data_IF_889593559913
#
_entry.id   IF_889593559913
#
_cell.length_a   1.000
_cell.length_b   1.000
_cell.length_c   1.000
_cell.angle_alpha   90.00
_cell.angle_beta   90.00
_cell.angle_gamma   90.00
#
_symmetry.space_group_name_H-M   'P 1'
#
loop_
_entity.id
_entity.type
_entity.pdbx_description
1 polymer ?
#
# COMPACT_ATOMS: atom_id res chain seq x y z
N UNK A 1 0.80 -3.77 -2.96
CA UNK A 1 1.82 -2.40 -4.05
C UNK A 1 2.79 -2.30 -3.85
N UNK A 2 3.96 -1.77 -4.82
CA UNK A 2 5.66 -1.64 -4.44
C UNK A 2 5.49 -0.52 -5.08
N UNK A 3 4.76 0.87 -4.04
CA UNK A 3 4.54 1.97 -4.82
C UNK A 3 5.92 2.50 -3.61
N UNK A 4 6.02 2.15 -2.59
CA UNK A 4 7.18 2.87 -1.43
C UNK A 4 8.62 1.51 -1.09
N UNK A 5 8.80 0.02 -1.95
CA UNK A 5 9.24 -1.24 -1.90
C UNK A 5 9.32 -1.53 -2.98
N UNK A 6 10.12 -2.51 -2.88
CA UNK A 6 10.58 -3.44 -4.31
C UNK A 6 10.59 -2.34 -5.52
N UNK A 7 10.27 -2.25 -6.70
CA UNK A 7 10.50 -1.38 -7.74
C UNK A 7 10.91 -0.05 -7.72
N UNK A 8 12.28 -0.40 -7.11
CA UNK A 8 12.69 1.23 -7.56
C UNK A 8 12.79 1.95 -6.46
N UNK A 9 13.57 3.62 -6.07
CA UNK A 9 13.22 4.62 -5.43
C UNK A 9 12.17 5.12 -5.51
N UNK A 10 11.62 5.16 -3.78
CA UNK A 10 10.09 5.94 -3.90
C UNK A 10 9.99 7.51 -4.68
N UNK A 11 8.88 7.36 -5.15
CA UNK A 11 8.36 8.74 -5.98
C UNK A 11 7.53 9.28 -5.26
N UNK A 12 7.80 11.03 -5.81
CA UNK A 12 7.51 11.68 -4.59
C UNK A 12 5.76 11.49 -4.39
N UNK A 13 5.14 11.77 -3.10
CA UNK A 13 3.85 11.26 -2.93
C UNK A 13 2.99 11.86 -3.67
N UNK A 14 2.83 12.95 -4.19
CA UNK A 14 1.61 13.74 -4.72
C UNK A 14 1.52 12.97 -6.35
N UNK A 15 2.53 12.24 -6.68
CA UNK A 15 2.68 11.80 -8.22
C UNK A 15 2.07 10.03 -7.76
N UNK A 16 2.32 9.76 -6.47
CA UNK A 16 1.99 8.17 -6.13
C UNK A 16 0.39 8.74 -5.97
N UNK A 17 -0.60 9.51 -5.34
CA UNK A 17 -1.51 9.97 -5.21
C UNK A 17 -2.03 9.41 -6.59
N UNK A 18 -1.93 10.88 -7.23
CA UNK A 18 -1.95 10.93 -8.87
C UNK A 18 -2.18 9.57 -9.57
N UNK A 19 -1.18 8.63 -9.29
CA UNK A 19 -1.57 7.33 -9.71
C UNK A 19 -2.31 6.50 -9.68
N UNK A 20 -2.31 6.64 -7.75
CA UNK A 20 -4.12 5.77 -7.50
C UNK A 20 -5.20 5.84 -7.87
N UNK A 21 -5.56 7.59 -8.35
CA UNK A 21 -6.80 8.27 -8.44
C UNK A 21 -6.79 7.62 -10.44
N UNK A 22 -5.51 7.77 -10.62
CA UNK A 22 -5.95 6.98 -11.97
C UNK A 22 -6.05 5.48 -12.49
N UNK A 23 -5.64 5.12 -11.58
CA UNK A 23 -5.80 3.43 -11.65
C UNK A 23 -7.77 3.43 -11.57
N UNK A 24 -8.17 4.29 -10.24
CA UNK A 24 -9.01 3.94 -9.96
C UNK A 24 -10.25 4.61 -11.16
N UNK A 25 -9.75 5.53 -11.35
CA UNK A 25 -10.66 6.22 -12.62
C UNK A 25 -10.64 5.29 -14.02
N UNK A 26 -9.10 4.32 -14.69
CA UNK A 26 -9.23 3.35 -15.47
C UNK A 26 -10.41 1.80 -14.76
N UNK A 27 -10.71 2.06 -13.78
CA UNK A 27 -11.76 0.84 -13.85
C UNK A 27 -10.74 -0.11 -12.29
N UNK A 28 -9.52 0.37 -12.05
CA UNK A 28 -9.02 -0.60 -10.88
C UNK A 28 -9.67 -0.37 -9.34
N UNK A 29 -10.46 -1.49 -9.26
CA UNK A 29 -11.53 -2.00 -7.76
C UNK A 29 -10.45 -2.17 -6.77
N UNK A 30 -9.32 -3.05 -6.93
CA UNK A 30 -8.75 -3.59 -5.81
C UNK A 30 -7.62 -2.88 -5.62
N UNK A 31 -7.00 -2.18 -4.29
CA UNK A 31 -6.45 -1.40 -3.35
C UNK A 31 -5.43 -2.64 -2.49
N UNK A 32 -4.14 -3.58 -2.75
CA UNK A 32 -3.84 -4.54 -2.22
C UNK A 32 -2.13 -3.91 -1.40
N UNK A 33 -1.90 -3.97 -0.07
CA UNK A 33 -1.27 -3.20 1.04
C UNK A 33 -0.69 -3.93 1.88
N UNK A 34 0.62 -3.71 2.61
CA UNK A 34 0.84 -4.57 3.47
C UNK A 34 1.40 -3.79 4.42
N UNK A 35 1.72 -4.05 6.04
CA UNK A 35 2.53 -2.92 7.10
C UNK A 35 4.43 -2.92 6.62
N UNK A 36 4.04 -3.96 5.53
CA UNK A 36 5.65 -4.48 5.31
C UNK A 36 6.34 -3.64 4.06
N UNK A 37 5.62 -3.09 3.44
CA UNK A 37 5.66 -2.48 2.61
C UNK A 37 5.76 -0.83 3.00
N UNK A 38 7.27 -0.72 2.17
CA UNK A 38 7.82 0.43 2.33
C UNK A 38 8.21 1.07 3.93
N UNK A 39 8.77 0.53 5.12
CA UNK A 39 8.24 0.10 6.36
C UNK A 39 7.13 1.33 6.67
N UNK A 40 6.17 0.71 6.76
CA UNK A 40 5.06 1.57 7.54
C UNK A 40 5.01 2.63 7.26
N UNK A 41 5.50 3.53 5.19
CA UNK A 41 4.55 4.22 4.29
C UNK A 41 3.87 3.98 3.37
N UNK A 42 3.66 3.01 3.08
CA UNK A 42 2.34 2.89 2.22
C UNK A 42 1.13 2.27 2.28
N UNK A 43 0.83 2.21 3.42
CA UNK A 43 -0.40 2.79 4.14
C UNK A 43 -1.07 3.85 4.37
N UNK A 44 0.32 4.21 4.86
CA UNK A 44 -0.45 6.09 5.02
C UNK A 44 -0.27 6.71 3.65
N UNK A 45 0.17 6.30 2.63
CA UNK A 45 0.05 7.24 1.15
C UNK A 45 -1.27 6.66 0.59
N UNK A 46 -1.46 5.42 0.91
CA UNK A 46 -3.08 4.89 0.47
C UNK A 46 -3.85 5.65 1.41
N UNK A 47 -4.13 6.08 2.89
CA UNK A 47 -5.11 6.81 3.33
C UNK A 47 -4.93 8.28 3.45
N UNK A 48 -3.63 8.91 2.24
CA UNK A 48 -4.03 10.04 1.78
C UNK A 48 -4.95 10.17 0.78
N UNK A 49 -4.63 8.81 -0.33
CA UNK A 49 -5.16 9.14 -1.54
C UNK A 49 -6.82 8.71 -1.36
N UNK A 50 -7.24 7.82 -0.12
CA UNK A 50 -8.54 7.48 -0.23
C UNK A 50 -9.63 8.62 0.36
N UNK A 51 -8.71 9.92 0.92
CA UNK A 51 -9.71 10.45 1.36
C UNK A 51 -10.30 11.89 0.22
N UNK A 52 -9.68 11.15 -1.05
CA UNK A 52 -10.47 12.07 -2.41
C UNK A 52 -12.00 11.53 -2.14
N UNK A 53 -13.05 12.67 -2.61
CA UNK A 53 -14.10 12.14 -2.64
C UNK A 53 -14.45 11.44 -3.83
N UNK A 54 -15.53 10.21 -3.19
CA UNK A 54 -15.90 8.61 -4.14
C UNK A 54 -15.21 7.66 -4.33
N UNK A 55 -13.54 8.34 -4.14
CA UNK A 55 -12.43 6.90 -4.06
C UNK A 55 -12.45 5.94 -3.62
N UNK A 56 -12.71 6.07 -2.00
CA UNK A 56 -12.80 4.81 -1.16
C UNK A 56 -14.15 4.14 -1.23
N UNK A 57 -15.16 4.36 -2.40
CA UNK A 57 -16.13 3.87 -2.33
C UNK A 57 -16.39 2.71 -3.40
N UNK A 58 -15.34 3.38 -4.18
CA UNK A 58 -14.75 2.83 -5.53
C UNK A 58 -14.05 1.19 -5.21
N UNK A 59 -13.50 1.12 -4.21
CA UNK A 59 -12.30 0.61 -3.82
C UNK A 59 -12.59 -0.38 -3.47
N UNK A 60 -11.85 -1.97 -3.05
CA UNK A 60 -11.73 -2.89 -2.11
C UNK A 60 -10.05 -2.63 -1.27
N UNK A 61 -10.42 -2.78 -0.29
CA UNK A 61 -8.97 -2.67 0.40
C UNK A 61 -8.81 -3.66 1.44
N UNK A 62 -7.18 -4.22 0.70
CA UNK A 62 -6.99 -5.66 1.12
C UNK A 62 -5.38 -5.23 1.81
N UNK A 63 -5.21 -5.63 3.13
CA UNK A 63 -3.47 -5.92 3.78
C UNK A 63 -3.53 -6.92 4.42
N UNK A 64 -2.29 -7.07 4.47
CA UNK A 64 -1.73 -8.37 5.24
C UNK A 64 -0.55 -7.78 6.52
N UNK A 65 -0.31 -9.07 6.56
CA UNK A 65 0.60 -8.93 8.13
C UNK A 65 1.41 -10.18 8.42
N UNK A 66 1.89 -10.21 9.44
CA UNK A 66 2.99 -11.26 9.86
C UNK A 66 4.29 -11.74 9.05
N UNK A 67 4.92 -10.73 8.60
CA UNK A 67 6.24 -10.66 7.62
C UNK A 67 7.00 -9.47 9.00
N UNK A 68 8.65 -9.91 9.16
CA UNK A 68 8.96 -8.86 9.40
C UNK A 68 11.06 -8.78 9.17
N UNK A 69 11.23 -7.36 8.90
CA UNK A 69 12.72 -8.05 8.79
C UNK A 69 13.22 -7.45 9.96
N UNK A 70 14.41 -8.31 10.53
CA UNK A 70 15.74 -8.05 11.85
C UNK A 70 16.49 -8.55 11.47
N UNK A 71 17.74 -8.33 12.09
CA UNK A 71 19.05 -8.60 11.92
C UNK A 71 19.37 -9.35 10.64
N UNK A 72 19.10 -8.99 9.06
CA UNK A 72 19.08 -9.31 8.03
C UNK A 72 18.51 -10.42 7.45
N UNK A 73 17.24 -10.81 8.23
CA UNK A 73 16.73 -11.94 7.78
C UNK A 73 15.12 -11.63 7.58
N UNK A 74 14.13 -12.45 7.26
CA UNK A 74 12.92 -11.90 7.08
C UNK A 74 12.28 -13.01 8.38
N UNK A 75 11.64 -12.80 8.91
CA UNK A 75 10.75 -13.65 9.25
C UNK A 75 9.52 -13.38 9.69
N UNK A 76 8.44 -14.75 9.57
CA UNK A 76 7.42 -15.01 8.98
C UNK A 76 6.59 -15.40 10.63
N UNK A 77 5.75 -15.01 11.14
CA UNK A 77 5.08 -14.62 12.07
C UNK A 77 3.51 -15.20 11.61
N UNK A 78 3.56 -16.80 11.96
CA UNK A 78 1.88 -17.07 12.02
C UNK A 78 0.94 -16.70 13.09
N UNK A 79 -0.15 -16.30 12.62
CA UNK A 79 -1.42 -15.88 13.59
C UNK A 79 -1.52 -17.13 14.88
N UNK A 80 -1.25 -16.81 15.81
CA UNK A 80 -0.98 -17.69 17.36
C UNK A 80 -2.78 -17.57 17.29
N UNK A 81 -3.82 -18.41 17.30
CA UNK A 81 -5.25 -19.21 17.42
C UNK A 81 -5.16 -18.97 19.09
#
# INVERSE_FOLDING_TARGET
MGMSFAYGPPKPEADMVKLIHHAVAAGVTLLDTSDFYGPHTNELLLGKALQADGVREKVQLATKFGVSFGDGQTEVHALRQ
#
